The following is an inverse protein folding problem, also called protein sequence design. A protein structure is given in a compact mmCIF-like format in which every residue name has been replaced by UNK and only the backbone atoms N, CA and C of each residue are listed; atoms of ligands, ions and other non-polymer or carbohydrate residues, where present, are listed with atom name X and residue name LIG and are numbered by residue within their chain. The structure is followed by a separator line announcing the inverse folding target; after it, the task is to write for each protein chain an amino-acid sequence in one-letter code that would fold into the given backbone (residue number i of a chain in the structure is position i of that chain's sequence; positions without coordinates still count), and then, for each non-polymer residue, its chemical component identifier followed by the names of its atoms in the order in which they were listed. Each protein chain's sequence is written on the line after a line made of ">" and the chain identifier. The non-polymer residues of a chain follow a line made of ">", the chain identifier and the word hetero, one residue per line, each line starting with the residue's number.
data_IF_254750891824
#
_entry.id   IF_254750891824
#
_cell.length_a   1.000
_cell.length_b   1.000
_cell.length_c   1.000
_cell.angle_alpha   90.00
_cell.angle_beta   90.00
_cell.angle_gamma   90.00
#
_symmetry.space_group_name_H-M   'P 1'
#
loop_
_entity.id
_entity.type
_entity.pdbx_description
1 polymer ?
#
# COMPACT_ATOMS: atom_id res chain seq x y z
N UNK A 1 -0.64 15.83 -6.54
CA UNK A 1 0.25 16.07 -5.31
C UNK A 1 0.20 15.01 -4.76
N UNK A 2 1.66 14.66 -3.85
CA UNK A 2 1.30 13.95 -2.48
C UNK A 2 2.27 14.28 -1.73
N UNK A 3 1.48 14.01 -0.25
CA UNK A 3 2.09 14.18 0.56
C UNK A 3 2.98 12.86 1.56
N UNK A 4 4.29 12.54 1.90
CA UNK A 4 4.82 11.63 1.96
C UNK A 4 4.91 11.57 4.04
N UNK A 5 5.35 10.64 4.02
CA UNK A 5 5.94 10.13 5.46
C UNK A 5 5.04 11.50 6.76
N UNK A 6 3.86 10.81 6.53
CA UNK A 6 2.91 11.85 7.24
C UNK A 6 2.03 11.01 8.61
N UNK A 7 2.56 9.98 9.00
CA UNK A 7 1.64 9.36 9.80
C UNK A 7 2.01 9.90 11.07
N UNK A 8 2.84 10.21 11.31
CA UNK A 8 3.56 11.26 12.68
C UNK A 8 2.83 12.81 13.33
N UNK A 9 2.12 13.24 11.87
CA UNK A 9 1.61 14.35 11.73
C UNK A 9 0.65 14.96 12.53
N UNK A 10 -0.47 13.61 12.79
CA UNK A 10 -1.56 14.10 13.41
C UNK A 10 -2.00 12.44 14.28
N UNK A 11 -2.59 12.68 15.27
CA UNK A 11 -2.68 11.29 16.77
C UNK A 11 -3.94 10.38 15.85
N UNK A 12 -4.53 10.91 14.83
CA UNK A 12 -6.14 9.80 14.63
C UNK A 12 -4.94 8.99 13.54
N UNK A 13 -4.13 9.64 12.63
CA UNK A 13 -3.42 8.85 11.59
C UNK A 13 -2.93 7.75 12.04
N UNK A 14 -2.24 7.28 13.52
CA UNK A 14 -1.67 6.39 14.25
C UNK A 14 -2.53 5.17 14.62
N UNK A 15 -3.82 5.52 14.67
CA UNK A 15 -4.90 4.65 14.38
C UNK A 15 -5.10 3.77 13.40
N UNK A 16 -4.83 4.44 11.90
CA UNK A 16 -4.78 3.66 10.46
C UNK A 16 -3.53 2.73 10.49
N UNK A 17 -2.41 2.40 11.48
CA UNK A 17 -1.25 1.55 11.41
C UNK A 17 -1.67 0.37 11.40
N UNK A 18 -2.34 0.11 12.19
CA UNK A 18 -3.12 -0.87 12.55
C UNK A 18 -4.34 -1.47 12.57
N UNK A 19 -5.25 -0.44 11.79
CA UNK A 19 -6.96 -0.78 11.77
C UNK A 19 -7.31 -1.49 11.63
N UNK A 20 -8.27 -1.93 12.37
CA UNK A 20 -8.86 -3.65 12.76
C UNK A 20 -9.46 -4.29 11.31
N UNK A 21 -9.87 -3.34 10.67
CA UNK A 21 -10.30 -3.87 9.45
C UNK A 21 -9.51 -4.12 8.05
N UNK A 22 -9.07 -3.74 8.38
CA UNK A 22 -7.66 -3.48 7.04
C UNK A 22 -6.00 -4.71 7.20
N UNK A 23 -5.57 -4.56 8.84
CA UNK A 23 -4.55 -4.99 8.92
C UNK A 23 -4.54 -6.63 9.12
N UNK A 24 -5.86 -7.12 8.95
CA UNK A 24 -5.92 -8.72 9.15
C UNK A 24 -5.66 -9.31 7.82
N UNK A 25 -6.22 -8.28 6.77
CA UNK A 25 -5.51 -8.67 5.13
C UNK A 25 -4.70 -8.52 4.56
N UNK A 26 -3.52 -7.87 5.85
CA UNK A 26 -2.37 -7.16 5.62
C UNK A 26 -1.36 -8.59 6.06
N UNK A 27 -1.38 -8.91 7.20
CA UNK A 27 -0.85 -9.97 7.65
C UNK A 27 -1.12 -11.40 7.22
N UNK A 28 -2.68 -11.49 6.97
CA UNK A 28 -2.99 -12.92 6.14
C UNK A 28 -2.36 -13.23 4.65
N UNK A 29 -1.59 -12.06 4.35
CA UNK A 29 -1.09 -12.14 3.01
C UNK A 29 0.94 -12.11 3.21
N UNK A 30 0.83 -11.38 4.10
CA UNK A 30 2.52 -11.05 4.24
C UNK A 30 2.78 -12.35 5.24
N UNK A 31 2.25 -12.47 6.37
CA UNK A 31 2.96 -13.08 7.56
C UNK A 31 2.58 -11.85 8.56
N UNK A 32 3.50 -12.33 10.06
CA UNK A 32 3.28 -11.29 10.99
C UNK A 32 5.03 -10.60 11.22
N UNK A 33 5.80 -11.09 10.86
CA UNK A 33 6.72 -10.44 10.53
C UNK A 33 7.09 -9.18 9.46
N UNK A 34 5.94 -8.00 9.60
CA UNK A 34 5.63 -6.92 8.72
C UNK A 34 5.83 -5.69 9.65
N UNK A 35 5.80 -4.30 8.79
CA UNK A 35 5.96 -3.17 9.30
C UNK A 35 5.66 -1.97 8.10
N UNK A 36 5.29 -1.29 8.53
CA UNK A 36 4.88 -0.10 7.60
C UNK A 36 6.09 0.50 7.33
N UNK A 37 6.30 0.37 5.73
CA UNK A 37 7.36 0.78 5.00
C UNK A 37 7.16 2.41 4.04
N UNK A 38 6.07 2.70 3.72
CA UNK A 38 6.01 3.67 3.44
C UNK A 38 4.57 3.97 3.22
N UNK A 39 4.25 5.82 3.57
CA UNK A 39 2.66 6.45 3.58
C UNK A 39 3.03 7.30 3.09
N UNK A 40 1.61 7.78 2.05
CA UNK A 40 1.70 9.03 0.92
C UNK A 40 -0.01 8.91 0.83
N UNK A 41 0.10 10.73 1.54
CA UNK A 41 -1.49 11.10 1.19
C UNK A 41 -1.24 11.67 -0.24
N UNK A 42 -2.40 11.52 -1.09
CA UNK A 42 -2.51 11.99 -2.06
C UNK A 42 -4.08 13.02 -2.45
N UNK A 43 -3.70 13.98 -3.07
CA UNK A 43 -5.00 14.45 -3.86
C UNK A 43 -4.56 14.77 -5.39
N UNK A 44 -5.47 14.46 -5.66
CA UNK A 44 -5.59 14.73 -7.74
C UNK A 44 -6.83 15.98 -7.82
N UNK A 45 -6.75 16.98 -7.65
CA UNK A 45 -7.55 17.99 -8.45
C UNK A 45 -8.28 18.03 -9.89
N UNK A 46 -9.15 18.36 -9.98
CA UNK A 46 -9.78 18.38 -10.76
C UNK A 46 -8.78 18.98 -12.38
N UNK A 47 -9.13 18.60 -13.60
CA UNK A 47 -7.97 19.06 -14.41
C UNK A 47 -8.87 19.95 -15.21
N UNK A 48 -8.60 20.71 -15.96
CA UNK A 48 -8.94 21.80 -16.72
C UNK A 48 -8.49 21.37 -18.62
N UNK A 49 -7.56 20.74 -18.53
CA UNK A 49 -7.14 20.14 -19.95
C UNK A 49 -7.60 19.86 -20.90
N UNK A 50 -8.21 19.02 -19.82
CA UNK A 50 -9.13 17.77 -20.73
C UNK A 50 -10.68 17.66 -20.45
N UNK A 51 -11.97 17.74 -20.89
CA UNK A 51 -13.17 17.34 -20.92
C UNK A 51 -13.30 16.51 -20.31
N UNK A 52 -14.55 15.83 -19.96
CA UNK A 52 -14.97 14.33 -19.47
C UNK A 52 -15.08 13.04 -20.13
N UNK A 53 -15.24 13.53 -21.29
CA UNK A 53 -15.27 12.48 -22.47
C UNK A 53 -13.65 11.96 -22.53
N UNK A 54 -12.48 13.03 -22.18
CA UNK A 54 -11.10 12.29 -22.41
C UNK A 54 -10.61 11.87 -20.97
N UNK A 55 -11.40 11.59 -20.31
CA UNK A 55 -10.52 10.66 -19.04
C UNK A 55 -9.82 9.34 -18.87
N UNK A 56 -9.76 9.02 -20.61
CA UNK A 56 -8.66 8.15 -21.00
C UNK A 56 -7.95 8.53 -21.57
N UNK A 57 -6.87 9.88 -21.83
CA UNK A 57 -6.44 10.27 -22.75
C UNK A 57 -5.34 10.11 -22.12
N UNK A 58 -5.49 10.26 -20.50
CA UNK A 58 -3.36 10.40 -19.70
C UNK A 58 -3.79 9.80 -18.86
N UNK A 59 -2.73 8.94 -18.80
CA UNK A 59 -2.51 7.82 -17.62
C UNK A 59 -0.46 7.73 -17.44
N UNK A 60 -0.17 7.69 -15.89
CA UNK A 60 0.92 7.55 -15.93
C UNK A 60 1.14 5.99 -15.29
N UNK A 61 0.94 4.67 -16.24
CA UNK A 61 1.18 3.69 -15.66
C UNK A 61 2.74 3.07 -15.04
N UNK A 62 2.51 2.59 -13.87
CA UNK A 62 4.08 2.57 -12.94
C UNK A 62 3.52 1.09 -11.95
N UNK A 63 4.24 0.32 -11.86
CA UNK A 63 4.62 -0.24 -10.65
C UNK A 63 5.49 0.17 -9.25
N UNK A 64 5.17 -0.18 -7.70
CA UNK A 64 6.15 0.43 -7.12
C UNK A 64 7.37 -0.66 -6.77
N UNK A 65 7.01 -1.21 -7.55
CA UNK A 65 8.74 -2.28 -6.99
C UNK A 65 10.42 -1.27 -8.08
N UNK A 66 10.07 -0.49 -8.28
CA UNK A 66 11.41 -0.34 -9.08
C UNK A 66 12.15 -0.83 -9.95
N UNK A 67 13.20 -0.96 -9.14
CA UNK A 67 14.14 -2.24 -10.30
C UNK A 67 14.00 -3.48 -9.62
N UNK A 68 13.18 -3.72 -8.57
CA UNK A 68 13.14 -5.32 -7.85
C UNK A 68 12.86 -6.49 -9.38
N UNK A 69 11.66 -5.92 -9.98
CA UNK A 69 11.34 -6.78 -11.22
C UNK A 69 12.32 -6.96 -12.14
N UNK A 70 13.13 -5.97 -12.53
CA UNK A 70 14.02 -5.97 -13.68
C UNK A 70 15.55 -7.09 -12.64
N UNK A 71 15.87 -6.87 -11.41
CA UNK A 71 17.48 -7.71 -10.81
C UNK A 71 16.55 -8.57 -10.48
N UNK A 72 15.29 -9.28 -10.47
CA UNK A 72 14.80 -10.90 -9.81
C UNK A 72 15.21 -11.70 -11.27
N UNK A 73 15.53 -12.09 -11.60
CA UNK A 73 16.14 -14.06 -12.44
C UNK A 73 14.78 -13.83 -13.39
N UNK A 74 14.86 -13.79 -14.40
CA UNK A 74 13.90 -14.07 -15.76
C UNK A 74 12.90 -15.52 -15.23
N UNK A 75 13.75 -16.51 -14.69
CA UNK A 75 13.22 -18.02 -14.67
C UNK A 75 12.24 -17.91 -13.18
N UNK A 76 12.33 -16.88 -11.99
CA UNK A 76 11.37 -16.91 -11.05
C UNK A 76 10.43 -15.87 -11.35
N UNK A 77 9.42 -15.94 -10.78
CA UNK A 77 8.28 -15.40 -10.42
C UNK A 77 8.66 -14.30 -9.15
N UNK A 78 8.55 -12.76 -9.57
CA UNK A 78 8.70 -12.17 -8.56
C UNK A 78 7.99 -12.36 -7.34
N UNK A 79 8.70 -12.37 -6.06
CA UNK A 79 8.17 -12.57 -4.73
C UNK A 79 7.64 -11.25 -4.27
N UNK A 80 6.18 -11.51 -3.69
CA UNK A 80 5.50 -10.97 -2.78
C UNK A 80 6.41 -10.13 -1.97
N UNK A 81 6.67 -8.81 -1.46
CA UNK A 81 7.42 -8.69 -0.67
C UNK A 81 6.55 -7.42 0.03
N UNK A 82 5.39 -6.99 -0.70
CA UNK A 82 4.94 -5.60 -0.15
C UNK A 82 3.33 -5.59 -0.50
N UNK A 83 2.52 -5.08 0.01
CA UNK A 83 1.52 -4.68 0.01
C UNK A 83 0.76 -3.61 0.30
N UNK A 84 0.18 -2.48 -0.67
CA UNK A 84 -0.46 -1.14 -0.30
C UNK A 84 -2.07 -1.53 0.58
N UNK A 85 -2.29 -0.66 1.40
CA UNK A 85 -3.75 -0.09 1.24
C UNK A 85 -4.06 1.13 1.12
N UNK A 86 -5.06 1.18 0.25
CA UNK A 86 -5.59 2.83 -0.34
C UNK A 86 -6.70 2.59 0.56
N UNK A 87 -6.73 4.26 1.06
CA UNK A 87 -8.00 4.78 2.08
C UNK A 87 -8.69 5.43 1.24
N UNK A 88 -9.86 5.03 0.71
CA UNK A 88 -10.91 6.44 0.04
C UNK A 88 -11.39 7.22 0.49
N UNK A 89 -10.83 8.92 0.87
CA UNK A 89 -11.58 9.17 1.49
C UNK A 89 -12.62 10.59 0.74
N UNK A 90 -12.67 10.51 -0.51
CA UNK A 90 -13.43 11.17 -1.22
C UNK A 90 -14.07 10.31 -2.58
N UNK A 91 -15.48 10.46 -2.47
CA UNK A 91 -16.13 9.67 -3.44
C UNK A 91 -15.56 9.26 -5.12
N UNK A 92 -15.25 8.42 -5.99
CA UNK A 92 -15.05 7.85 -7.00
C UNK A 92 -15.80 7.26 -7.43
N UNK A 93 -17.57 7.58 -7.59
CA UNK A 93 -18.29 6.81 -7.90
C UNK A 93 -18.13 6.05 -9.45
N UNK A 94 -17.59 7.58 -10.07
CA UNK A 94 -17.63 6.94 -11.71
C UNK A 94 -16.47 6.91 -12.44
N UNK A 95 -15.87 6.55 -13.20
CA UNK A 95 -14.91 7.06 -14.36
C UNK A 95 -14.61 8.19 -14.33
N UNK A 96 -13.23 8.17 -14.39
CA UNK A 96 -12.95 10.44 -14.49
C UNK A 96 -12.55 11.27 -13.15
N UNK A 97 -13.03 10.67 -12.12
CA UNK A 97 -12.85 11.12 -10.90
C UNK A 97 -11.35 11.10 -10.32
N UNK A 98 -10.44 10.79 -10.84
CA UNK A 98 -8.70 10.42 -10.10
C UNK A 98 -9.32 9.22 -9.73
N UNK A 99 -9.89 8.17 -10.27
CA UNK A 99 -9.56 7.06 -9.43
C UNK A 99 -8.38 6.35 -9.68
N UNK A 100 -8.83 4.95 -8.66
CA UNK A 100 -7.29 4.08 -8.70
C UNK A 100 -7.56 3.33 -9.80
N UNK A 101 -6.83 2.98 -10.73
CA UNK A 101 -6.99 2.04 -11.99
C UNK A 101 -5.72 1.54 -12.00
N UNK A 102 -6.07 -0.13 -12.65
CA UNK A 102 -4.55 -1.40 -12.52
C UNK A 102 -5.54 -1.96 -13.58
N UNK A 103 -4.41 -2.96 -13.96
CA UNK A 103 -4.58 -3.99 -14.71
C UNK A 103 -4.55 -5.20 -13.90
N UNK A 104 -5.61 -6.03 -13.89
CA UNK A 104 -6.34 -6.78 -13.09
C UNK A 104 -5.17 -7.93 -13.79
N UNK A 105 -4.20 -8.98 -12.05
CA UNK A 105 -3.11 -9.76 -12.86
C UNK A 105 -1.57 -9.29 -12.89
N UNK A 106 -1.53 -8.38 -13.14
CA UNK A 106 -0.56 -7.89 -14.09
C UNK A 106 0.63 -7.86 -12.70
N UNK A 107 0.60 -8.25 -11.48
CA UNK A 107 1.72 -8.33 -10.65
C UNK A 107 2.23 -9.38 -10.70
N UNK A 108 1.92 -10.48 -11.94
CA UNK A 108 2.48 -11.32 -12.18
C UNK A 108 3.57 -10.96 -13.87
N UNK A 109 2.94 -9.70 -14.19
CA UNK A 109 4.28 -9.33 -15.36
C UNK A 109 5.02 -8.40 -14.96
N UNK A 110 6.18 -8.95 -15.75
CA UNK A 110 7.63 -8.12 -15.66
C UNK A 110 7.55 -6.87 -16.35
N UNK A 111 6.66 -7.13 -17.24
CA UNK A 111 6.66 -6.13 -18.70
C UNK A 111 4.97 -5.17 -18.19
N UNK A 112 4.69 -4.23 -18.39
CA UNK A 112 3.58 -3.39 -18.87
C UNK A 112 3.04 -4.23 -19.58
N UNK A 113 1.89 -4.94 -19.44
CA UNK A 113 0.72 -5.10 -20.27
C UNK A 113 0.39 -4.97 -21.65
N UNK A 114 0.07 -3.64 -21.49
CA UNK A 114 -0.53 -2.65 -22.70
C UNK A 114 0.69 -2.15 -23.82
N UNK A 115 0.02 -1.58 -24.80
CA UNK A 115 1.08 -1.32 -25.76
C UNK A 115 1.95 0.22 -25.52
N UNK A 116 0.73 1.22 -24.92
CA UNK A 116 1.19 2.51 -24.32
C UNK A 116 0.56 2.41 -23.19
N UNK A 117 1.84 3.15 -22.24
CA UNK A 117 2.04 3.62 -21.12
C UNK A 117 1.58 4.82 -20.69
N UNK A 118 0.85 5.60 -21.83
CA UNK A 118 0.46 7.04 -21.71
C UNK A 118 -1.55 6.85 -21.63
N UNK A 119 -2.02 5.95 -22.12
CA UNK A 119 -3.44 5.62 -22.16
C UNK A 119 -4.04 4.70 -21.49
N UNK A 120 -5.24 4.69 -21.38
CA UNK A 120 -5.81 3.62 -20.59
C UNK A 120 -6.29 2.83 -21.56
N UNK A 121 -6.83 1.70 -21.19
CA UNK A 121 -6.73 0.77 -22.03
C UNK A 121 -8.07 -0.25 -21.83
N UNK A 122 -9.15 -1.22 -22.62
CA UNK A 122 -9.83 -1.52 -22.57
C UNK A 122 -9.95 -2.77 -21.14
N UNK A 123 -8.39 -2.82 -21.40
CA UNK A 123 -8.43 -4.65 -20.27
C UNK A 123 -8.67 -3.50 -18.77
N UNK A 124 -7.97 -2.49 -18.34
CA UNK A 124 -7.99 -1.42 -17.38
C UNK A 124 -9.19 -1.06 -16.38
N UNK A 125 -8.99 -1.60 -15.26
CA UNK A 125 -9.89 -1.17 -14.55
C UNK A 125 -9.95 -0.35 -14.11
N UNK A 126 -10.72 0.91 -13.63
CA UNK A 126 -11.26 2.36 -12.83
C UNK A 126 -11.75 1.72 -12.01
N UNK A 127 -11.18 1.28 -10.26
CA UNK A 127 -11.86 1.03 -9.31
C UNK A 127 -12.96 2.34 -8.80
N UNK A 128 -14.22 2.02 -8.93
CA UNK A 128 -15.41 2.84 -8.59
C UNK A 128 -15.58 2.55 -6.94
N UNK A 129 -15.48 3.13 -6.27
CA UNK A 129 -15.66 3.33 -4.60
C UNK A 129 -16.17 4.62 -4.36
N UNK A 130 -17.30 4.18 -3.00
CA UNK A 130 -17.51 5.51 -1.91
C UNK A 130 -16.12 5.67 -0.95
N UNK A 131 -16.31 6.97 -0.08
CA UNK A 131 -15.29 7.36 0.79
C UNK A 131 -15.61 6.52 1.78
N UNK A 132 -14.06 6.22 2.65
CA UNK A 132 -14.20 4.92 3.57
C UNK A 132 -14.20 3.44 3.01
N UNK A 133 -14.28 3.46 1.78
CA UNK A 133 -13.48 2.15 0.61
C UNK A 133 -12.23 2.19 1.23
N UNK A 134 -11.37 0.81 1.25
CA UNK A 134 -10.45 0.16 1.41
C UNK A 134 -10.03 -0.78 0.18
N UNK A 135 -8.82 -0.21 -0.82
CA UNK A 135 -8.17 -0.66 -1.95
C UNK A 135 -7.00 -1.02 -2.06
N UNK A 136 -7.22 -2.75 -1.87
CA UNK A 136 -5.56 -3.78 -1.39
C UNK A 136 -5.02 -3.90 -2.71
N UNK A 137 -3.77 -3.68 -2.90
CA UNK A 137 -3.00 -4.17 -4.08
C UNK A 137 -1.63 -4.35 -3.77
N UNK A 138 -1.13 -5.27 -4.63
CA UNK A 138 0.43 -5.65 -4.48
C UNK A 138 1.19 -4.77 -5.37
N UNK A 139 2.70 -4.28 -4.65
CA UNK A 139 3.08 -3.68 -5.26
C UNK A 139 3.05 -3.39 -6.58
N UNK A 140 3.70 -4.54 -7.08
CA UNK A 140 3.91 -5.26 -8.55
C UNK A 140 2.72 -4.85 -9.75
N UNK A 141 1.85 -4.76 -9.31
CA UNK A 141 0.64 -4.59 -9.99
C UNK A 141 0.37 -3.24 -10.86
N UNK A 142 0.72 -3.35 -12.07
CA UNK A 142 0.67 -1.93 -13.00
C UNK A 142 -0.49 -1.37 -12.55
N UNK A 143 -0.73 0.25 -12.09
CA UNK A 143 -1.67 1.22 -11.78
C UNK A 143 -0.81 2.42 -11.90
N UNK A 144 -2.26 2.91 -11.69
CA UNK A 144 -2.29 4.99 -12.13
C UNK A 144 -3.29 5.39 -11.20
N UNK A 145 -3.49 7.05 -10.86
CA UNK A 145 -4.72 7.71 -10.95
C UNK A 145 -4.67 7.64 -12.33
N UNK A 146 -6.17 7.68 -12.47
CA UNK A 146 -7.05 8.53 -13.65
C UNK A 146 -6.99 9.98 -13.94
N UNK A 147 -7.39 10.55 -14.73
CA UNK A 147 -7.50 11.85 -14.51
C UNK A 147 -8.81 12.30 -13.87
N UNK A 148 -8.41 12.97 -13.09
CA UNK A 148 -10.07 13.87 -12.58
C UNK A 148 -10.25 15.20 -13.31
N UNK A 149 -11.52 14.60 -14.24
CA UNK A 149 -12.10 15.18 -15.12
C UNK A 149 -13.80 15.98 -14.64
N UNK A 150 -13.95 15.39 -13.02
CA UNK A 150 -15.09 15.99 -12.18
C UNK A 150 -14.26 16.97 -11.63
N UNK A 151 -15.37 17.75 -11.19
CA UNK A 151 -15.50 19.08 -10.36
C UNK A 151 -15.14 19.15 -8.69
N UNK A 152 -14.83 17.82 -8.15
CA UNK A 152 -14.34 17.93 -7.14
C UNK A 152 -13.02 17.45 -7.19
N UNK A 153 -12.21 17.61 -5.72
CA UNK A 153 -10.87 17.12 -5.58
C UNK A 153 -10.63 15.39 -4.94
N UNK A 154 -10.19 14.53 -5.44
CA UNK A 154 -9.92 13.51 -5.17
C UNK A 154 -8.85 13.36 -3.77
N UNK A 155 -9.11 12.62 -3.14
CA UNK A 155 -7.87 12.19 -1.49
C UNK A 155 -7.86 10.99 -1.37
N UNK A 156 -6.69 10.29 -1.29
CA UNK A 156 -6.40 9.46 -0.69
C UNK A 156 -5.52 8.71 -0.06
N UNK A 157 -5.28 8.17 1.10
CA UNK A 157 -4.34 7.60 1.84
C UNK A 157 -3.74 6.45 1.62
N UNK A 158 -2.41 6.07 1.22
CA UNK A 158 -1.89 5.06 0.86
C UNK A 158 -0.66 4.40 2.06
N UNK A 159 -1.02 3.36 2.96
CA UNK A 159 -0.30 2.39 3.67
C UNK A 159 0.19 1.67 2.94
N UNK A 160 1.95 1.57 3.15
CA UNK A 160 2.68 0.28 2.75
C UNK A 160 3.25 -0.57 3.42
N UNK A 161 2.89 -1.82 3.14
CA UNK A 161 3.26 -2.32 4.36
C UNK A 161 4.29 -3.77 3.43
N UNK A 162 5.67 -4.12 4.46
CA UNK A 162 6.48 -5.26 3.53
C UNK A 162 7.27 -5.84 4.89
N UNK A 163 7.81 -7.06 4.72
CA UNK A 163 8.80 -7.48 5.47
C UNK A 163 9.57 -6.78 6.00
N UNK A 164 10.00 -6.37 8.09
CA UNK A 164 10.48 -5.85 8.84
C UNK A 164 11.68 -5.31 8.12
N UNK A 165 12.59 -6.66 7.32
CA UNK A 165 14.39 -6.29 6.42
C UNK A 165 14.45 -5.57 5.41
N UNK A 166 12.84 -4.99 4.74
CA UNK A 166 13.15 -3.83 3.98
C UNK A 166 13.05 -2.77 4.11
N UNK A 167 13.86 -1.95 3.72
CA UNK A 167 14.69 -0.31 4.13
C UNK A 167 13.28 0.66 3.52
N UNK A 168 13.16 1.39 4.74
CA UNK A 168 11.71 2.46 4.62
C UNK A 168 12.16 3.08 3.09
N UNK A 169 11.00 3.12 2.60
CA UNK A 169 10.93 4.44 1.22
C UNK A 169 11.07 5.74 2.17
N UNK A 170 10.48 5.83 2.98
CA UNK A 170 9.96 7.33 4.18
C UNK A 170 11.27 7.16 4.98
N UNK A 171 11.26 8.46 6.02
CA UNK A 171 11.86 8.52 6.96
C UNK A 171 11.49 8.29 8.13
N UNK A 172 10.09 7.73 8.47
CA UNK A 172 8.87 7.48 9.32
C UNK A 172 9.55 8.34 10.39
N UNK A 173 9.12 9.80 10.24
CA UNK A 173 9.19 10.67 11.78
C UNK A 173 8.37 10.07 12.70
N UNK A 174 8.34 9.30 13.22
CA UNK A 174 7.36 8.72 13.87
C UNK A 174 7.88 8.79 15.65
N UNK A 175 9.21 8.87 15.98
CA UNK A 175 9.60 8.93 17.30
C UNK A 175 8.74 9.50 18.24
N UNK A 176 8.35 10.45 18.12
CA UNK A 176 7.94 11.39 19.08
C UNK A 176 6.36 11.16 19.73
N UNK A 177 5.89 9.82 19.12
CA UNK A 177 4.62 9.38 19.27
C UNK A 177 4.70 7.97 19.56
N UNK A 178 6.14 7.29 19.61
CA UNK A 178 5.81 6.17 20.19
C UNK A 178 5.77 5.84 21.52
N UNK A 179 5.82 6.78 22.37
CA UNK A 179 5.29 6.34 23.91
C UNK A 179 3.77 6.37 24.12
N UNK A 180 2.96 6.81 22.44
CA UNK A 180 1.47 6.55 22.86
C UNK A 180 1.17 5.48 21.94
N UNK A 181 1.88 4.67 20.99
CA UNK A 181 2.08 3.61 20.21
C UNK A 181 1.92 1.88 20.97
N UNK A 182 0.81 1.36 20.72
CA UNK A 182 0.68 0.14 21.13
C UNK A 182 1.69 -0.84 20.35
N UNK A 183 2.02 -2.35 21.48
CA UNK A 183 3.16 -2.89 21.27
C UNK A 183 3.06 -3.20 19.30
N UNK A 184 1.87 -3.33 19.19
CA UNK A 184 1.59 -4.16 17.62
C UNK A 184 1.93 -2.52 16.57
N UNK A 185 1.29 -1.10 16.68
CA UNK A 185 1.89 0.01 16.57
C UNK A 185 3.58 0.22 15.81
N UNK A 186 3.89 0.11 17.48
CA UNK A 186 5.59 0.20 17.73
C UNK A 186 6.44 -0.77 16.60
N UNK A 187 5.50 -2.27 16.48
CA UNK A 187 6.70 -2.98 15.68
C UNK A 187 6.18 -2.33 13.87
N UNK A 188 4.72 -2.08 13.47
CA UNK A 188 4.41 -1.73 12.11
C UNK A 188 5.17 -0.29 11.96
N UNK A 189 5.85 0.34 12.63
CA UNK A 189 6.23 2.10 12.48
C UNK A 189 7.45 1.72 13.04
N UNK A 190 8.30 0.25 13.12
CA UNK A 190 9.32 0.00 12.63
C UNK A 190 10.63 -0.07 13.66
N UNK A 191 9.90 -0.06 14.98
CA UNK A 191 10.46 -0.37 16.30
C UNK A 191 11.32 -1.34 16.52
N UNK A 192 11.74 -1.47 17.10
CA UNK A 192 12.57 -2.44 17.34
C UNK A 192 13.49 -2.12 18.70
N UNK A 193 13.54 -3.89 19.58
CA UNK A 193 14.44 -3.69 21.07
C UNK A 193 15.88 -4.39 20.75
N UNK A 194 15.94 -4.46 19.58
CA UNK A 194 17.37 -5.58 19.67
C UNK A 194 17.78 -4.88 18.00
N UNK A 195 16.86 -4.44 17.14
CA UNK A 195 17.73 -3.92 15.97
C UNK A 195 17.86 -5.19 14.69
N UNK A 196 17.27 -5.70 15.04
CA UNK A 196 17.72 -6.85 14.48
C UNK A 196 16.78 -7.44 13.27
N UNK A 197 16.18 -6.45 12.36
CA UNK A 197 15.06 -6.69 11.50
C UNK A 197 15.40 -7.76 10.42
N UNK A 198 14.73 -8.84 10.60
CA UNK A 198 14.62 -9.77 9.34
C UNK A 198 15.85 -10.94 9.26
N UNK A 199 16.78 -10.46 10.82
CA UNK A 199 17.21 -11.85 11.24
C UNK A 199 17.14 -12.95 11.14
N UNK A 200 17.17 -14.48 10.57
CA UNK A 200 16.73 -15.39 11.47
C UNK A 200 16.36 -16.32 12.37
N UNK A 201 16.82 -14.50 13.25
CA UNK A 201 16.19 -15.13 14.91
C UNK A 201 15.73 -13.27 15.32
N UNK A 202 14.31 -13.44 14.75
CA UNK A 202 13.31 -12.71 15.21
C UNK A 202 12.98 -12.36 16.84
N UNK A 203 13.74 -11.32 17.31
CA UNK A 203 13.31 -11.39 18.48
C UNK A 203 11.69 -11.53 18.94
N UNK A 204 11.16 -12.38 20.01
CA UNK A 204 9.93 -12.29 20.07
C UNK A 204 9.32 -10.87 20.75
N UNK A 205 9.99 -10.74 21.57
CA UNK A 205 9.70 -8.48 21.94
C UNK A 205 9.71 -8.00 20.70
N UNK A 206 10.22 -8.57 19.48
CA UNK A 206 9.95 -7.11 18.37
C UNK A 206 8.85 -7.82 17.67
N UNK A 207 8.05 -8.68 18.17
CA UNK A 207 6.89 -9.54 16.80
C UNK A 207 5.31 -9.67 17.60
N UNK A 208 4.96 -8.22 18.66
CA UNK A 208 4.34 -8.42 18.87
C UNK A 208 2.73 -8.65 18.31
N UNK A 209 2.80 -9.05 16.75
CA UNK A 209 1.40 -9.17 16.12
C UNK A 209 1.79 -10.58 16.30
N UNK A 210 2.92 -11.13 15.93
CA UNK A 210 3.06 -12.83 15.96
C UNK A 210 2.11 -13.71 16.76
N UNK A 211 2.05 -12.79 18.32
CA UNK A 211 1.43 -13.83 19.56
C UNK A 211 0.14 -13.16 19.46
N UNK A 212 -0.29 -11.85 19.01
CA UNK A 212 -1.52 -11.42 19.02
C UNK A 212 -2.20 -12.23 17.73
N UNK A 213 -1.86 -12.67 16.85
CA UNK A 213 -2.72 -13.73 15.77
C UNK A 213 -2.62 -14.90 16.43
N UNK A 214 -1.58 -15.95 17.33
CA UNK A 214 -1.79 -17.16 18.10
C UNK A 214 -3.03 -16.83 18.64
N UNK A 215 -3.11 -16.26 19.40
CA UNK A 215 -4.16 -15.49 20.46
C UNK A 215 -5.37 -15.94 19.97
N UNK A 216 -5.57 -14.83 18.98
CA UNK A 216 -7.20 -14.57 18.33
C UNK A 216 -7.44 -15.01 16.95
N UNK A 217 -6.23 -15.25 16.03
CA UNK A 217 -6.81 -15.96 14.95
C UNK A 217 -6.07 -17.53 14.79
N UNK A 218 -5.94 -18.35 15.45
CA UNK A 218 -5.33 -19.59 15.82
C UNK A 218 -4.87 -20.32 14.57
N UNK A 219 -5.77 -20.53 13.59
CA UNK A 219 -6.06 -20.74 12.30
C UNK A 219 -4.96 -20.49 11.43
N UNK A 220 -4.71 -19.32 11.48
CA UNK A 220 -3.52 -18.31 10.49
C UNK A 220 -2.20 -18.85 10.71
N UNK A 221 -2.11 -19.01 12.31
CA UNK A 221 -0.71 -19.17 12.82
C UNK A 221 0.04 -20.49 12.53
N UNK A 222 -0.75 -21.40 12.42
CA UNK A 222 -0.18 -22.39 11.59
C UNK A 222 0.90 -22.07 10.07
N UNK A 223 -0.07 -21.74 9.37
CA UNK A 223 0.56 -20.75 8.50
C UNK A 223 2.41 -20.12 8.10
N UNK A 224 2.73 -19.58 9.65
CA UNK A 224 3.85 -18.92 10.17
C UNK A 224 4.68 -19.44 11.50
N UNK A 225 4.77 -21.11 11.20
CA UNK A 225 5.13 -21.64 12.49
C UNK A 225 6.29 -20.83 13.42
N UNK A 226 7.01 -19.74 12.64
CA UNK A 226 8.23 -19.29 13.37
C UNK A 226 8.62 -18.20 13.49
#
# INVERSE_FOLDING_TARGET
>A
FGVIDFIGQRDGLLELVDWYKTLPKIWGILGPDIKLYHTVGMQTPPTTKFKPEQHSEWINWHTDTGNLSRDIQESLEPPRISMKVGYVLTDTLEPGMGNFVCFPGSHRDRQFPGSDRTRLTEEAVQVCAPAGSAIFFDRRLWHSPSLNVSNETRYMIFNGYSYRWLANRDEMTVKHMLHRATPIQKQLLGFSHHGAYGSSNSFDDDLPLKFWIREHAPEFAERWPQ
#
